data_IF_906881034480
#
_entry.id   IF_906881034480
#
_cell.length_a   1.000
_cell.length_b   1.000
_cell.length_c   1.000
_cell.angle_alpha   90.00
_cell.angle_beta   90.00
_cell.angle_gamma   90.00
#
_symmetry.space_group_name_H-M   'P 1'
#
loop_
_entity.id
_entity.type
_entity.pdbx_description
1 polymer ?
#
# COMPACT_ATOMS: atom_id res chain seq x y z
N UNK A 1 68.02 35.33 -22.95
CA UNK A 1 66.79 36.39 -22.83
C UNK A 1 65.54 35.97 -23.88
N UNK A 2 64.82 35.51 -23.60
CA UNK A 2 63.84 35.95 -22.41
C UNK A 2 62.54 34.58 -22.62
N UNK A 3 62.76 33.61 -21.56
CA UNK A 3 61.17 34.14 -20.43
C UNK A 3 59.95 34.53 -21.15
N UNK A 4 59.31 33.53 -21.53
CA UNK A 4 57.91 34.57 -20.75
C UNK A 4 57.12 32.58 -20.77
N UNK A 5 56.20 32.21 -19.85
CA UNK A 5 55.32 31.20 -19.45
C UNK A 5 53.67 31.95 -18.95
N UNK A 6 52.99 31.96 -20.10
CA UNK A 6 51.80 32.50 -19.85
C UNK A 6 51.12 30.50 -19.94
N UNK A 7 50.06 31.31 -18.43
CA UNK A 7 49.32 30.18 -18.02
C UNK A 7 47.60 29.91 -18.49
N UNK A 8 47.35 28.99 -19.06
CA UNK A 8 46.04 28.78 -19.04
C UNK A 8 45.43 27.18 -18.30
N UNK A 9 45.04 27.32 -17.14
CA UNK A 9 44.56 26.82 -17.11
C UNK A 9 42.71 26.23 -16.80
N UNK A 10 42.28 25.23 -17.95
CA UNK A 10 40.66 25.27 -17.93
C UNK A 10 40.61 24.83 -16.44
N UNK A 11 39.27 26.02 -15.97
CA UNK A 11 38.25 25.89 -15.18
C UNK A 11 37.38 24.89 -15.04
N UNK A 12 37.75 24.23 -13.57
CA UNK A 12 37.43 22.76 -13.08
C UNK A 12 35.32 23.87 -12.89
N UNK A 13 34.74 23.08 -14.23
CA UNK A 13 33.17 23.68 -14.26
C UNK A 13 32.27 22.56 -13.42
N UNK A 14 32.17 22.74 -12.02
CA UNK A 14 31.68 21.99 -11.38
C UNK A 14 29.95 21.27 -11.89
N UNK A 15 30.63 20.50 -12.35
CA UNK A 15 29.43 19.04 -12.08
C UNK A 15 27.94 19.33 -11.44
N UNK A 16 26.50 19.77 -11.76
CA UNK A 16 26.10 19.78 -10.53
C UNK A 16 25.71 18.32 -9.93
N UNK A 17 26.21 17.81 -8.78
CA UNK A 17 25.68 16.70 -8.24
C UNK A 17 24.55 16.26 -8.18
N UNK A 18 24.11 15.54 -9.34
CA UNK A 18 22.31 15.08 -9.12
C UNK A 18 22.58 13.57 -8.36
N UNK A 19 22.57 13.92 -6.93
CA UNK A 19 22.78 13.00 -6.39
C UNK A 19 21.82 13.15 -4.95
N UNK A 20 21.22 13.71 -4.87
CA UNK A 20 19.69 13.41 -4.21
C UNK A 20 18.58 13.39 -4.99
N UNK A 21 17.91 12.93 -5.77
CA UNK A 21 16.41 12.16 -5.64
C UNK A 21 16.56 11.27 -5.11
N UNK A 22 15.83 11.39 -3.57
CA UNK A 22 15.75 10.96 -2.52
C UNK A 22 14.76 9.67 -3.17
N UNK A 23 15.22 8.52 -3.64
CA UNK A 23 14.53 7.17 -3.30
C UNK A 23 14.15 7.20 -2.01
N UNK A 24 13.07 7.57 -1.89
CA UNK A 24 12.22 7.02 -0.84
C UNK A 24 12.10 5.33 -1.21
N UNK A 25 12.91 4.42 -0.57
CA UNK A 25 12.74 3.24 -0.56
C UNK A 25 11.75 2.54 0.36
N UNK A 26 10.49 2.72 -0.51
CA UNK A 26 9.28 2.20 0.01
C UNK A 26 9.37 0.97 0.36
N UNK A 27 9.69 0.09 1.94
CA UNK A 27 10.23 -0.61 2.51
C UNK A 27 8.89 -1.62 2.22
N UNK A 28 8.83 -1.83 0.57
CA UNK A 28 7.42 -3.14 0.42
C UNK A 28 8.10 -4.03 0.11
N UNK A 29 7.17 -5.07 -0.15
CA UNK A 29 7.98 -6.65 -0.40
C UNK A 29 7.78 -6.22 -1.67
N UNK A 30 8.74 -7.02 -2.16
CA UNK A 30 9.20 -6.88 -3.57
C UNK A 30 8.94 -8.56 -3.77
N UNK A 31 8.34 -9.21 -4.74
CA UNK A 31 8.04 -10.40 -5.30
C UNK A 31 8.99 -10.68 -6.79
N UNK A 32 9.83 -11.56 -6.60
CA UNK A 32 10.78 -11.74 -7.75
C UNK A 32 10.46 -13.13 -8.37
N UNK A 33 10.75 -13.33 -9.37
CA UNK A 33 10.73 -14.39 -10.24
C UNK A 33 9.28 -14.84 -10.45
N UNK A 34 8.44 -13.85 -10.58
CA UNK A 34 6.91 -13.78 -10.60
C UNK A 34 6.48 -14.84 -11.63
N UNK A 35 5.15 -15.23 -10.84
CA UNK A 35 4.14 -15.40 -12.58
C UNK A 35 2.64 -15.27 -12.43
N UNK A 36 2.06 -15.07 -13.16
CA UNK A 36 0.59 -14.84 -12.75
C UNK A 36 -0.08 -16.28 -12.83
N UNK A 37 -0.59 -16.58 -12.22
CA UNK A 37 -1.81 -17.83 -11.66
C UNK A 37 -2.93 -17.42 -11.62
N UNK A 38 -3.77 -18.66 -12.14
CA UNK A 38 -5.54 -17.91 -12.16
C UNK A 38 -5.83 -18.77 -10.91
N UNK A 39 -6.46 -18.22 -10.13
CA UNK A 39 -7.38 -18.61 -8.97
C UNK A 39 -8.83 -18.89 -9.38
N UNK A 40 -10.01 -20.09 -9.04
CA UNK A 40 -11.36 -19.78 -9.16
C UNK A 40 -12.02 -18.72 -8.34
N UNK A 41 -12.56 -17.73 -8.46
CA UNK A 41 -13.33 -16.87 -7.33
C UNK A 41 -14.52 -17.51 -7.07
N UNK A 42 -14.30 -18.07 -5.56
CA UNK A 42 -15.61 -18.85 -4.96
C UNK A 42 -16.84 -18.48 -5.22
N UNK A 43 -17.40 -17.03 -5.49
CA UNK A 43 -18.49 -16.25 -5.57
C UNK A 43 -19.71 -16.84 -7.20
N UNK A 44 -19.04 -16.58 -8.12
CA UNK A 44 -19.11 -16.85 -9.66
C UNK A 44 -18.17 -17.87 -10.50
N UNK A 45 -17.00 -18.68 -9.98
CA UNK A 45 -16.19 -19.57 -10.55
C UNK A 45 -15.29 -18.73 -11.34
N UNK A 46 -15.63 -17.47 -12.03
CA UNK A 46 -14.50 -16.69 -12.42
C UNK A 46 -13.08 -16.94 -12.44
N UNK A 47 -12.07 -17.14 -12.99
CA UNK A 47 -10.51 -16.94 -12.99
C UNK A 47 -10.42 -15.62 -12.88
N UNK A 48 -9.65 -15.61 -11.68
CA UNK A 48 -8.80 -13.63 -11.49
C UNK A 48 -7.36 -13.81 -11.05
N UNK A 49 -6.83 -13.34 -11.47
CA UNK A 49 -5.35 -13.25 -11.24
C UNK A 49 -5.11 -13.35 -10.30
N UNK A 50 -3.92 -13.81 -9.70
CA UNK A 50 -2.66 -14.40 -8.50
C UNK A 50 -1.64 -14.15 -8.87
N UNK A 51 -0.88 -13.58 -8.28
CA UNK A 51 0.72 -14.05 -8.81
C UNK A 51 1.82 -15.33 -7.60
N UNK A 52 2.46 -15.65 -8.14
CA UNK A 52 3.33 -16.51 -7.17
C UNK A 52 4.74 -16.06 -7.78
N UNK A 53 5.49 -16.50 -6.81
CA UNK A 53 6.68 -15.94 -6.66
C UNK A 53 7.41 -16.09 -5.41
N UNK A 54 8.94 -15.62 -5.34
CA UNK A 54 9.94 -15.35 -4.32
C UNK A 54 9.72 -14.12 -3.38
N UNK A 55 9.57 -14.16 -2.42
CA UNK A 55 9.63 -12.95 -1.23
C UNK A 55 11.23 -12.92 -0.83
N UNK A 56 11.82 -11.61 -0.88
CA UNK A 56 12.62 -11.06 -0.29
C UNK A 56 12.99 -11.70 1.42
N UNK A 57 14.13 -11.94 1.67
CA UNK A 57 13.61 -12.22 3.22
C UNK A 57 13.76 -10.32 4.18
N UNK A 58 13.39 -9.41 3.57
CA UNK A 58 13.51 -8.21 4.18
C UNK A 58 12.28 -8.06 4.76
N UNK A 59 11.49 -9.11 4.63
CA UNK A 59 10.07 -8.56 4.64
C UNK A 59 9.84 -9.85 6.09
N UNK A 60 9.29 -8.88 7.49
CA UNK A 60 9.61 -9.37 8.40
C UNK A 60 8.56 -10.83 9.00
N UNK A 61 7.79 -10.58 7.85
CA UNK A 61 6.62 -12.15 7.74
C UNK A 61 7.60 -13.53 7.45
N UNK A 62 8.33 -13.12 6.59
CA UNK A 62 9.40 -14.14 5.57
C UNK A 62 10.85 -13.84 5.81
N UNK A 63 11.69 -14.66 7.30
CA UNK A 63 12.93 -14.31 7.35
C UNK A 63 13.63 -15.09 6.48
N UNK A 64 13.37 -15.99 5.81
CA UNK A 64 14.34 -16.62 4.98
C UNK A 64 13.51 -16.28 3.13
N UNK A 65 13.60 -16.32 2.16
CA UNK A 65 13.56 -16.12 1.22
C UNK A 65 12.37 -17.41 0.41
N UNK A 66 11.37 -17.22 0.41
CA UNK A 66 10.26 -17.84 0.44
C UNK A 66 9.29 -17.76 -1.11
N UNK A 67 8.77 -18.41 -1.59
CA UNK A 67 7.98 -18.86 -2.40
C UNK A 67 6.34 -18.66 -1.72
N UNK A 68 5.81 -17.61 -2.17
CA UNK A 68 4.30 -17.01 -1.99
C UNK A 68 3.51 -17.46 -3.49
N UNK A 69 2.12 -17.65 -2.73
CA UNK A 69 1.09 -17.41 -3.53
C UNK A 69 0.16 -16.15 -3.08
N UNK A 70 0.14 -15.08 -3.89
CA UNK A 70 -0.38 -14.06 -3.30
C UNK A 70 -2.29 -14.40 -3.20
N UNK A 71 -2.89 -13.57 -2.41
CA UNK A 71 -4.81 -13.60 -2.90
C UNK A 71 -5.13 -13.36 -4.45
N UNK A 72 -5.98 -12.95 -4.46
CA UNK A 72 -6.23 -12.28 -5.97
C UNK A 72 -5.93 -10.78 -6.19
N UNK A 73 -5.76 -10.37 -7.10
CA UNK A 73 -5.58 -9.23 -7.48
C UNK A 73 -6.75 -8.29 -7.77
N UNK A 74 -6.29 -7.03 -7.37
CA UNK A 74 -7.76 -6.27 -7.18
C UNK A 74 -7.41 -4.65 -7.93
N UNK A 75 -6.11 -4.32 -8.37
CA UNK A 75 -5.98 -3.35 -8.89
C UNK A 75 -4.23 -3.54 -8.72
N UNK A 76 -3.62 -2.47 -9.77
CA UNK A 76 -2.16 -1.99 -9.96
C UNK A 76 -1.73 -0.57 -9.62
N UNK A 77 -0.72 -0.29 -9.57
CA UNK A 77 -0.33 1.21 -9.76
C UNK A 77 0.79 1.07 -9.74
N UNK A 78 1.12 2.44 -10.72
CA UNK A 78 2.51 2.32 -11.24
C UNK A 78 3.43 3.75 -9.66
N UNK A 79 4.42 3.33 -9.88
CA UNK A 79 4.93 3.88 -8.53
C UNK A 79 6.57 4.31 -8.58
N UNK A 80 6.50 5.42 -9.08
CA UNK A 80 8.56 5.64 -9.51
C UNK A 80 8.85 4.46 -10.54
N UNK A 81 8.06 4.23 -11.29
CA UNK A 81 8.65 3.31 -12.52
C UNK A 81 8.50 1.67 -11.99
N UNK A 82 8.12 1.64 -10.31
CA UNK A 82 8.01 0.03 -10.45
C UNK A 82 6.35 -0.45 -10.37
N UNK A 83 6.27 -1.45 -11.05
CA UNK A 83 5.31 -1.87 -11.03
C UNK A 83 4.73 -2.57 -9.42
N UNK A 84 3.19 -2.19 -9.12
CA UNK A 84 2.89 -2.26 -8.01
C UNK A 84 1.08 -3.19 -7.86
N UNK A 85 1.29 -4.29 -7.50
CA UNK A 85 0.10 -5.35 -7.57
C UNK A 85 -0.47 -5.17 -5.54
N UNK A 86 -1.60 -4.75 -5.95
CA UNK A 86 -2.70 -4.72 -4.83
C UNK A 86 -3.47 -6.10 -5.16
N UNK A 87 -3.67 -6.90 -3.84
CA UNK A 87 -4.36 -7.89 -3.26
C UNK A 87 -5.87 -7.48 -2.93
N UNK A 88 -6.43 -8.79 -2.40
CA UNK A 88 -7.64 -8.26 -2.11
C UNK A 88 -7.80 -8.12 -0.35
N UNK A 89 -6.53 -8.83 0.47
CA UNK A 89 -6.32 -8.64 1.86
C UNK A 89 -5.58 -7.11 1.74
N UNK A 90 -5.84 -6.51 0.89
CA UNK A 90 -5.16 -5.04 0.62
C UNK A 90 -3.87 -5.22 0.64
N UNK A 91 -2.74 -6.12 0.92
CA UNK A 91 -1.24 -6.32 0.64
C UNK A 91 -0.81 -6.05 -0.65
N UNK A 92 0.38 -4.89 -0.29
CA UNK A 92 1.17 -4.36 -1.81
C UNK A 92 2.34 -5.29 -1.49
N UNK A 93 2.43 -5.41 -3.21
CA UNK A 93 3.46 -5.77 -3.46
C UNK A 93 4.07 -5.37 -4.86
N UNK A 94 5.57 -4.94 -5.16
CA UNK A 94 6.53 -4.85 -5.77
C UNK A 94 7.11 -5.96 -6.49
N UNK A 95 6.47 -5.53 -8.05
CA UNK A 95 6.77 -6.54 -8.96
C UNK A 95 8.55 -6.54 -9.16
N UNK A 96 9.38 -7.71 -8.93
CA UNK A 96 10.52 -7.72 -9.06
C UNK A 96 10.89 -8.47 -10.96
N UNK A 97 11.93 -9.07 -10.55
CA UNK A 97 11.92 -9.71 -11.99
C UNK A 97 10.71 -10.60 -12.39
N UNK A 98 9.85 -11.00 -13.45
CA UNK A 98 9.31 -12.39 -13.81
C UNK A 98 10.13 -13.37 -14.35
N UNK A 99 9.53 -14.52 -13.88
CA UNK A 99 9.87 -15.54 -14.02
C UNK A 99 10.11 -15.87 -15.78
N UNK A 100 11.41 -16.47 -15.70
CA UNK A 100 11.74 -16.47 -17.47
C UNK A 100 10.73 -17.65 -18.50
N UNK A 101 9.95 -18.54 -17.33
CA UNK A 101 8.66 -19.69 -18.36
C UNK A 101 7.60 -19.05 -17.99
N UNK A 102 6.95 -17.09 -17.57
CA UNK A 102 6.16 -17.04 -17.60
C UNK A 102 6.25 -15.99 -19.03
N UNK A 103 5.17 -16.22 -19.62
CA UNK A 103 4.73 -15.83 -21.11
C UNK A 103 3.68 -14.60 -20.81
N UNK A 104 2.98 -14.41 -19.66
CA UNK A 104 2.30 -12.73 -19.13
C UNK A 104 2.75 -11.63 -19.26
N UNK A 105 3.05 -10.43 -19.24
CA UNK A 105 3.64 -9.91 -18.88
C UNK A 105 2.72 -8.19 -17.93
N UNK A 106 3.26 -7.58 -17.26
CA UNK A 106 2.62 -6.17 -16.94
C UNK A 106 1.35 -5.66 -17.64
N UNK A 107 1.78 -6.18 -19.21
CA UNK A 107 0.36 -5.41 -19.80
C UNK A 107 -0.49 -6.17 -19.90
N UNK A 108 -0.15 -7.43 -19.69
CA UNK A 108 -1.53 -7.87 -19.58
C UNK A 108 -2.36 -8.11 -18.07
N UNK A 109 -1.56 -7.65 -17.10
CA UNK A 109 -2.05 -7.32 -15.81
C UNK A 109 -2.82 -5.69 -15.90
N UNK A 110 -2.33 -4.83 -16.68
CA UNK A 110 -2.77 -3.32 -16.77
C UNK A 110 -4.04 -4.01 -17.71
N UNK A 111 -4.28 -4.79 -18.76
CA UNK A 111 -5.53 -5.12 -18.99
C UNK A 111 -6.70 -5.64 -18.48
N UNK A 112 -6.27 -6.56 -17.33
CA UNK A 112 -7.25 -6.89 -16.78
C UNK A 112 -7.46 -6.39 -15.07
N UNK A 113 -7.01 -5.13 -14.75
CA UNK A 113 -6.72 -4.82 -13.90
C UNK A 113 -6.91 -3.60 -13.40
N UNK A 114 -8.23 -2.71 -12.54
CA UNK A 114 -8.20 -0.91 -12.93
C UNK A 114 -6.88 -0.64 -11.94
N UNK A 115 -6.23 0.83 -12.67
CA UNK A 115 -5.36 1.18 -11.93
C UNK A 115 -5.98 1.92 -10.82
N UNK A 116 -4.98 2.24 -9.33
CA UNK A 116 -5.24 2.58 -8.23
C UNK A 116 -4.49 3.90 -8.62
N UNK A 117 -5.25 4.82 -8.24
CA UNK A 117 -5.08 6.66 -8.74
C UNK A 117 -4.54 6.49 -7.09
N UNK A 118 -3.71 6.84 -6.51
CA UNK A 118 -3.25 7.86 -4.96
C UNK A 118 -4.27 8.61 -5.09
N UNK A 119 -4.58 9.23 -3.62
CA UNK A 119 -5.06 10.11 -3.16
C UNK A 119 -3.89 11.20 -3.59
N UNK A 120 -4.06 12.55 -3.88
CA UNK A 120 -3.33 13.35 -3.53
C UNK A 120 -2.69 13.44 -2.58
N UNK A 121 -1.51 13.89 -1.89
CA UNK A 121 -0.88 14.00 -0.55
C UNK A 121 -2.06 14.77 0.18
N UNK A 122 -2.14 14.67 1.67
CA UNK A 122 -2.89 15.40 2.17
C UNK A 122 -2.29 16.03 2.39
N UNK A 123 -2.99 17.54 2.10
CA UNK A 123 -2.61 19.10 2.42
C UNK A 123 -2.10 19.32 3.73
N UNK A 124 -0.92 19.80 3.94
CA UNK A 124 -0.16 20.12 5.72
C UNK A 124 -1.68 20.58 6.30
N UNK A 125 -1.82 19.91 7.30
CA UNK A 125 -3.14 20.15 8.43
C UNK A 125 -2.76 21.60 8.68
N UNK A 126 -3.57 22.34 8.05
CA UNK A 126 -3.77 24.01 8.84
C UNK A 126 -4.67 24.34 9.85
N UNK A 127 -4.30 24.01 11.23
CA UNK A 127 -4.86 23.79 12.17
C UNK A 127 -6.01 25.03 12.31
N UNK A 128 -6.30 25.69 11.42
CA UNK A 128 -7.62 26.92 11.55
C UNK A 128 -8.81 26.55 11.41
N UNK A 129 -9.03 25.14 11.49
CA UNK A 129 -10.43 24.41 10.55
C UNK A 129 -11.13 23.30 11.46
N UNK A 130 -10.43 22.37 12.36
CA UNK A 130 -11.29 21.28 12.91
C UNK A 130 -12.21 21.77 13.99
N UNK A 131 -13.17 21.81 14.19
CA UNK A 131 -13.76 21.58 15.45
C UNK A 131 -14.50 20.39 15.46
N UNK A 132 -13.73 19.54 16.42
CA UNK A 132 -14.37 18.43 17.27
C UNK A 132 -15.77 18.54 17.54
N UNK A 133 -16.95 18.02 17.09
CA UNK A 133 -18.24 18.43 17.52
C UNK A 133 -18.11 16.83 18.45
N UNK A 134 -17.79 17.05 19.56
CA UNK A 134 -17.87 16.10 20.66
C UNK A 134 -19.43 15.43 20.79
N UNK A 135 -19.73 14.35 20.44
CA UNK A 135 -21.29 14.01 20.72
C UNK A 135 -21.49 14.10 21.58
N UNK A 136 -22.15 14.87 22.49
CA UNK A 136 -22.64 14.32 24.73
C UNK A 136 -23.15 12.77 24.17
N UNK A 137 -23.15 12.19 25.30
CA UNK A 137 -23.87 11.12 25.22
C UNK A 137 -25.07 11.86 26.31
N UNK A 138 -26.24 11.53 25.98
CA UNK A 138 -27.17 12.42 26.84
C UNK A 138 -27.37 11.39 27.95
N UNK A 139 -26.98 12.00 28.97
CA UNK A 139 -27.01 11.66 30.56
C UNK A 139 -28.20 10.77 30.16
N UNK A 140 -28.55 9.94 31.16
CA UNK A 140 -29.19 8.81 31.33
C UNK A 140 -30.21 9.39 32.50
N UNK A 141 -31.10 10.63 31.95
CA UNK A 141 -32.20 10.96 33.13
C UNK A 141 -33.07 9.88 34.06
N UNK A 142 -33.05 10.42 34.95
CA UNK A 142 -33.40 8.97 36.44
C UNK A 142 -34.44 8.78 35.62
N UNK A 143 -34.89 7.34 36.08
CA UNK A 143 -36.69 6.80 36.10
C UNK A 143 -37.16 7.53 37.26
N UNK A 144 -38.34 8.44 37.55
CA UNK A 144 -38.74 8.24 38.59
C UNK A 144 -39.36 6.84 39.15
N UNK A 145 -39.39 6.55 40.43
CA UNK A 145 -39.85 5.83 41.70
C UNK A 145 -41.03 6.01 41.48
N UNK A 146 -41.53 4.70 41.54
CA UNK A 146 -43.31 4.91 42.47
C UNK A 146 -43.57 3.04 42.97
N UNK A 147 -43.42 3.43 43.95
CA UNK A 147 -43.78 2.52 45.01
C UNK A 147 -45.17 1.91 44.81
N UNK A 148 -45.70 0.87 45.13
CA UNK A 148 -46.69 0.35 45.41
C UNK A 148 -46.91 -1.14 46.06
N UNK A 149 -46.70 -1.05 46.97
CA UNK A 149 -47.29 -1.94 48.08
C UNK A 149 -48.48 -2.23 47.94
N UNK A 150 -49.22 -3.49 47.86
CA UNK A 150 -50.81 -3.95 47.89
C UNK A 150 -50.88 -5.24 47.50
N UNK A 151 -51.44 -5.84 49.28
CA UNK A 151 -51.59 -6.83 50.04
C UNK A 151 -52.83 -7.19 48.62
N UNK A 152 -53.02 -8.81 48.60
CA UNK A 152 -53.69 -9.20 48.49
C UNK A 152 -54.98 -10.25 49.47
N UNK A 153 -55.44 -10.23 50.40
CA UNK A 153 -56.25 -11.43 51.11
C UNK A 153 -57.00 -12.33 50.31
N UNK A 154 -57.10 -13.88 51.00
CA UNK A 154 -57.46 -14.69 50.17
C UNK A 154 -59.31 -14.83 49.49
N UNK A 155 -59.42 -15.66 49.26
CA UNK A 155 -60.60 -16.46 48.65
C UNK A 155 -61.03 -17.57 47.53
N UNK A 156 -61.40 -18.82 48.21
CA UNK A 156 -61.70 -19.81 49.15
C UNK A 156 -62.01 -21.26 48.05
#
# INVERSE_FOLDING_TARGET
MSHNPDIEQPISGATPDISDMGSKTNNRNVIDRWKIIHAKAPENGQYIACIEGLVASSNPRYPQPSSIRTSYLTAYEIEGGTFVVITARRSEYALGSRHPAEFLTEDFLKSVLPERKRAAAPSPFDGAGTQITAYMEPDSQEAPTQAGAGDNPAAK
#
